data_IF_586533007134
#
_entry.id   IF_586533007134
#
_cell.length_a   1.000
_cell.length_b   1.000
_cell.length_c   1.000
_cell.angle_alpha   90.00
_cell.angle_beta   90.00
_cell.angle_gamma   90.00
#
_symmetry.space_group_name_H-M   'P 1'
#
loop_
_entity.id
_entity.type
_entity.pdbx_description
1 polymer ?
#
# COMPACT_ATOMS: atom_id res chain seq x y z
N UNK A 1 -2.23 -31.46 -5.50
CA UNK A 1 -2.94 -29.76 -5.79
C UNK A 1 -1.76 -29.10 -7.00
N UNK A 2 -2.55 -29.14 -8.13
CA UNK A 2 -1.60 -28.45 -9.08
C UNK A 2 -1.13 -27.00 -9.23
N UNK A 3 0.17 -26.29 -8.94
CA UNK A 3 1.02 -25.31 -9.03
C UNK A 3 0.43 -24.52 -10.10
N UNK A 4 -0.44 -23.38 -9.90
CA UNK A 4 -0.57 -22.48 -11.24
C UNK A 4 0.53 -21.37 -12.14
N UNK A 5 -0.04 -22.30 -13.04
CA UNK A 5 1.64 -21.68 -13.92
C UNK A 5 3.04 -22.30 -13.76
N UNK A 6 3.04 -24.04 -13.19
CA UNK A 6 3.83 -24.71 -12.73
C UNK A 6 4.82 -24.61 -13.96
N UNK A 7 4.66 -24.71 -15.09
CA UNK A 7 5.59 -25.46 -16.07
C UNK A 7 6.32 -24.14 -16.83
N UNK A 8 6.07 -22.98 -16.36
CA UNK A 8 6.38 -21.20 -16.62
C UNK A 8 7.00 -21.29 -15.87
N UNK A 9 6.77 -21.68 -14.22
CA UNK A 9 7.38 -21.10 -13.35
C UNK A 9 8.80 -22.22 -13.15
N UNK A 10 8.69 -23.24 -13.67
CA UNK A 10 10.02 -24.15 -13.73
C UNK A 10 10.97 -23.52 -15.22
N UNK A 11 10.39 -23.17 -16.39
CA UNK A 11 11.49 -22.56 -17.22
C UNK A 11 11.95 -21.38 -16.79
N UNK A 12 11.11 -20.32 -15.80
CA UNK A 12 11.73 -18.92 -14.88
C UNK A 12 12.80 -19.04 -14.32
N UNK A 13 12.77 -20.18 -13.30
CA UNK A 13 13.65 -20.77 -12.34
C UNK A 13 14.94 -21.31 -12.83
N UNK A 14 14.57 -22.01 -13.94
CA UNK A 14 15.96 -22.53 -14.68
C UNK A 14 16.92 -21.25 -14.82
N UNK A 15 16.37 -19.99 -15.37
CA UNK A 15 16.82 -19.01 -16.13
C UNK A 15 17.35 -18.19 -15.09
N UNK A 16 16.61 -18.21 -13.82
CA UNK A 16 16.94 -17.81 -12.90
C UNK A 16 18.17 -17.80 -12.15
N UNK A 17 18.37 -19.25 -12.03
CA UNK A 17 19.13 -20.19 -11.47
C UNK A 17 21.04 -20.11 -12.31
N UNK A 18 20.46 -20.41 -13.86
CA UNK A 18 21.80 -19.95 -15.06
C UNK A 18 22.54 -18.33 -14.48
N UNK A 19 21.48 -17.32 -14.39
CA UNK A 19 22.06 -16.08 -14.40
C UNK A 19 22.88 -16.11 -12.57
N UNK A 20 22.25 -16.40 -11.69
CA UNK A 20 23.08 -16.58 -10.81
C UNK A 20 24.12 -17.33 -10.83
N UNK A 21 24.30 -18.42 -11.35
CA UNK A 21 25.59 -19.22 -11.43
C UNK A 21 26.24 -18.53 -12.45
N UNK A 22 26.16 -18.02 -13.92
CA UNK A 22 27.44 -16.82 -14.84
C UNK A 22 27.48 -15.84 -14.00
N UNK A 23 26.32 -15.43 -13.62
CA UNK A 23 26.89 -13.64 -13.02
C UNK A 23 27.56 -13.71 -11.73
N UNK A 24 27.52 -14.57 -10.40
CA UNK A 24 27.91 -14.83 -8.63
C UNK A 24 27.21 -13.72 -8.88
N UNK A 25 27.59 -13.66 -7.34
CA UNK A 25 26.87 -12.93 -6.18
C UNK A 25 27.93 -11.39 -6.88
N UNK A 26 27.20 -9.93 -5.85
CA UNK A 26 27.57 -8.92 -5.57
C UNK A 26 27.81 -7.79 -6.97
N UNK A 27 26.97 -8.12 -7.92
CA UNK A 27 26.76 -6.91 -8.65
C UNK A 27 25.27 -6.42 -7.81
N UNK A 28 25.06 -4.67 -8.88
CA UNK A 28 23.64 -4.34 -8.49
C UNK A 28 22.65 -5.03 -8.90
N UNK A 29 21.18 -4.94 -8.93
CA UNK A 29 19.89 -5.24 -9.51
C UNK A 29 19.99 -5.29 -10.91
N UNK A 30 20.61 -3.73 -11.48
CA UNK A 30 20.50 -3.57 -12.90
C UNK A 30 21.09 -4.65 -13.77
N UNK A 31 22.24 -5.48 -13.16
CA UNK A 31 23.22 -6.22 -13.67
C UNK A 31 22.31 -8.24 -13.90
N UNK A 32 21.61 -8.31 -12.73
CA UNK A 32 20.52 -9.23 -12.76
C UNK A 32 19.40 -8.94 -13.58
N UNK A 33 18.71 -8.30 -13.68
CA UNK A 33 17.80 -7.57 -14.52
C UNK A 33 18.36 -7.96 -15.81
N UNK A 34 19.47 -7.16 -16.21
CA UNK A 34 20.00 -7.39 -17.76
C UNK A 34 20.03 -9.05 -18.38
N UNK A 35 20.90 -9.57 -17.26
CA UNK A 35 21.13 -10.77 -17.10
C UNK A 35 20.29 -12.03 -17.57
N UNK A 36 18.52 -11.77 -16.60
CA UNK A 36 17.87 -12.50 -16.47
C UNK A 36 16.88 -11.83 -18.20
N UNK A 37 17.20 -10.94 -18.85
CA UNK A 37 16.00 -10.59 -20.02
C UNK A 37 16.93 -11.33 -20.95
N UNK A 38 18.07 -11.33 -21.18
CA UNK A 38 19.29 -11.84 -21.95
C UNK A 38 19.37 -13.54 -22.11
N UNK A 39 19.10 -14.51 -20.54
CA UNK A 39 18.91 -15.66 -20.77
C UNK A 39 17.52 -16.28 -21.20
N UNK A 40 16.32 -15.64 -20.94
CA UNK A 40 15.01 -15.69 -21.42
C UNK A 40 15.10 -15.77 -22.71
N UNK A 41 15.33 -14.46 -23.63
CA UNK A 41 15.95 -14.32 -24.87
C UNK A 41 16.09 -15.22 -25.62
N UNK A 42 17.28 -15.81 -25.34
CA UNK A 42 17.91 -17.22 -25.62
C UNK A 42 17.37 -17.89 -25.97
N UNK A 43 16.00 -18.56 -25.18
CA UNK A 43 15.81 -19.33 -24.58
C UNK A 43 13.77 -19.70 -24.56
N UNK A 44 13.75 -18.56 -26.14
CA UNK A 44 12.25 -18.22 -26.59
C UNK A 44 11.28 -17.64 -25.22
N UNK A 45 11.54 -17.59 -24.07
CA UNK A 45 10.48 -16.88 -23.07
C UNK A 45 9.55 -15.62 -23.65
N UNK A 46 8.68 -15.42 -24.01
CA UNK A 46 7.85 -14.25 -24.20
C UNK A 46 7.67 -13.04 -22.81
N UNK A 47 8.48 -12.16 -22.56
CA UNK A 47 7.91 -11.11 -21.70
C UNK A 47 8.29 -9.94 -22.37
N UNK A 48 8.01 -9.16 -20.91
CA UNK A 48 7.99 -7.73 -21.29
C UNK A 48 8.72 -7.37 -19.92
N UNK A 49 9.26 -6.19 -19.70
CA UNK A 49 10.63 -5.89 -18.80
C UNK A 49 9.90 -4.09 -18.82
N UNK A 50 10.04 -3.74 -17.58
CA UNK A 50 10.16 -2.18 -16.91
C UNK A 50 8.87 -1.37 -17.92
N UNK A 51 7.81 -1.64 -18.30
CA UNK A 51 6.41 -1.35 -18.62
C UNK A 51 5.76 -0.33 -17.21
N UNK A 52 5.04 0.81 -17.87
CA UNK A 52 4.88 1.33 -16.55
C UNK A 52 3.08 1.26 -16.63
N UNK A 53 2.25 1.46 -15.58
CA UNK A 53 0.69 1.77 -15.40
C UNK A 53 0.66 2.64 -14.24
N UNK A 54 -0.27 3.48 -14.91
CA UNK A 54 -0.77 4.89 -13.98
C UNK A 54 -1.94 4.21 -13.27
N UNK A 55 -2.62 4.62 -12.16
CA UNK A 55 -3.64 3.85 -11.53
C UNK A 55 -4.13 5.57 -11.38
N UNK A 56 -5.19 5.61 -12.01
CA UNK A 56 -6.00 6.57 -11.93
C UNK A 56 -7.29 7.00 -11.28
N UNK A 57 -7.75 8.20 -10.31
CA UNK A 57 -8.60 7.51 -9.47
C UNK A 57 -9.49 9.47 -9.93
N UNK A 58 -10.35 9.21 -10.62
CA UNK A 58 -11.63 10.59 -11.04
C UNK A 58 -10.57 11.63 -11.94
N UNK A 59 -10.17 10.70 -12.89
CA UNK A 59 -8.92 11.31 -14.12
C UNK A 59 -8.13 11.67 -13.57
N UNK A 60 -7.42 12.09 -12.03
CA UNK A 60 -6.21 12.18 -11.63
C UNK A 60 -5.39 11.37 -11.66
N UNK A 61 -4.18 10.97 -12.58
CA UNK A 61 -2.84 10.07 -12.25
C UNK A 61 -2.00 9.81 -10.73
N UNK A 62 -3.00 9.52 -10.18
CA UNK A 62 -2.56 9.01 -8.28
C UNK A 62 -1.04 8.53 -8.32
N UNK A 63 -0.84 7.52 -8.87
CA UNK A 63 0.77 6.67 -8.97
C UNK A 63 0.92 6.32 -10.46
N UNK A 64 2.43 5.97 -10.88
CA UNK A 64 2.66 5.49 -11.57
C UNK A 64 3.38 4.30 -11.40
N UNK A 65 3.47 3.05 -11.70
CA UNK A 65 3.95 1.82 -11.24
C UNK A 65 4.97 1.53 -12.55
N UNK A 66 5.44 1.03 -12.10
CA UNK A 66 6.96 0.28 -13.23
C UNK A 66 7.25 -1.10 -12.58
N UNK A 67 6.99 -2.30 -12.89
CA UNK A 67 7.42 -3.67 -12.93
C UNK A 67 7.94 -3.79 -13.33
N UNK A 68 9.11 -4.93 -13.01
CA UNK A 68 10.51 -5.70 -12.99
C UNK A 68 10.50 -6.42 -14.77
N UNK A 69 9.54 -7.55 -14.72
CA UNK A 69 9.77 -8.32 -15.96
C UNK A 69 7.55 -8.91 -15.59
N UNK A 70 7.59 -9.12 -16.52
CA UNK A 70 5.94 -9.91 -16.64
C UNK A 70 6.41 -11.08 -17.92
N UNK A 71 6.03 -12.06 -17.45
CA UNK A 71 6.47 -13.48 -18.47
C UNK A 71 5.12 -14.33 -19.18
N UNK A 72 5.06 -14.26 -20.17
CA UNK A 72 3.68 -15.08 -20.68
C UNK A 72 2.74 -13.87 -20.75
N UNK A 73 2.49 -12.72 -20.00
CA UNK A 73 1.57 -11.85 -19.90
C UNK A 73 0.52 -12.85 -18.53
N UNK A 74 1.39 -13.80 -17.70
CA UNK A 74 0.51 -14.59 -16.73
C UNK A 74 1.36 -14.39 -15.11
N UNK A 75 3.10 -14.47 -15.55
CA UNK A 75 4.05 -14.70 -14.45
C UNK A 75 4.68 -13.05 -13.93
N UNK A 76 4.54 -12.34 -13.36
CA UNK A 76 5.27 -11.07 -12.86
C UNK A 76 6.38 -11.71 -11.59
N UNK A 77 7.64 -11.06 -12.32
CA UNK A 77 8.83 -11.02 -11.31
C UNK A 77 9.35 -10.04 -10.71
N UNK A 78 9.66 -9.83 -9.67
CA UNK A 78 10.45 -8.54 -8.84
C UNK A 78 11.87 -9.35 -8.55
N UNK A 79 12.94 -8.32 -8.94
CA UNK A 79 14.43 -9.05 -8.81
C UNK A 79 14.89 -8.20 -8.33
N UNK A 80 15.77 -8.80 -7.15
CA UNK A 80 16.06 -7.90 -6.15
C UNK A 80 17.53 -8.28 -5.75
N UNK A 81 18.67 -7.77 -5.47
CA UNK A 81 20.31 -8.16 -5.13
C UNK A 81 20.49 -7.83 -3.56
N UNK A 82 19.62 -8.37 -2.35
CA UNK A 82 19.99 -7.93 -1.22
C UNK A 82 20.74 -8.64 -0.64
N UNK A 83 22.15 -8.59 0.00
CA UNK A 83 22.68 -9.63 1.45
C UNK A 83 21.79 -9.56 2.80
N UNK A 84 20.78 -9.06 2.92
CA UNK A 84 19.96 -9.14 4.25
C UNK A 84 19.38 -10.44 4.34
N UNK A 85 18.73 -10.16 2.67
CA UNK A 85 17.53 -11.29 2.52
C UNK A 85 16.51 -10.37 2.39
N UNK A 86 14.84 -10.74 2.16
CA UNK A 86 13.63 -10.15 1.81
C UNK A 86 13.04 -9.21 3.08
N UNK A 87 12.85 -7.58 2.95
CA UNK A 87 11.93 -7.13 3.97
C UNK A 87 10.49 -7.32 3.42
N UNK A 88 9.54 -7.35 4.28
CA UNK A 88 8.29 -6.56 4.01
C UNK A 88 7.56 -6.18 2.58
N UNK A 89 8.24 -4.87 2.98
CA UNK A 89 7.90 -4.12 1.81
C UNK A 89 8.65 -4.67 0.34
N UNK A 90 9.21 -5.75 0.21
CA UNK A 90 9.23 -6.25 -1.09
C UNK A 90 8.69 -7.16 -1.25
N UNK A 91 7.53 -7.60 -0.59
CA UNK A 91 6.41 -8.62 -0.54
C UNK A 91 5.24 -7.53 -0.92
N UNK A 92 5.20 -6.41 -0.48
CA UNK A 92 4.69 -5.48 -0.55
C UNK A 92 4.22 -5.05 -1.59
N UNK A 93 5.11 -4.54 -2.36
CA UNK A 93 5.70 -3.99 -3.49
C UNK A 93 5.37 -5.04 -4.75
N UNK A 94 5.79 -6.51 -4.84
CA UNK A 94 4.98 -7.59 -6.01
C UNK A 94 3.56 -7.54 -5.42
N UNK A 95 3.29 -7.77 -4.27
CA UNK A 95 1.99 -8.04 -4.29
C UNK A 95 0.68 -7.03 -4.90
N UNK A 96 1.24 -5.55 -4.92
CA UNK A 96 0.71 -4.17 -5.73
C UNK A 96 0.32 -4.26 -7.14
N UNK A 97 1.87 -4.75 -7.45
CA UNK A 97 1.89 -5.25 -8.83
C UNK A 97 0.86 -5.77 -9.37
N UNK A 98 0.69 -7.63 -8.82
CA UNK A 98 0.11 -8.46 -9.36
C UNK A 98 -1.70 -8.48 -9.29
N UNK A 99 -2.15 -6.97 -7.94
CA UNK A 99 -3.46 -6.22 -8.14
C UNK A 99 -3.58 -5.54 -8.75
N UNK A 100 -2.76 -4.78 -9.19
CA UNK A 100 -2.48 -3.61 -10.38
C UNK A 100 -2.64 -4.40 -11.64
N UNK A 101 -1.83 -5.10 -12.55
CA UNK A 101 -1.68 -5.31 -13.80
C UNK A 101 -2.72 -6.52 -13.35
N UNK A 102 -3.77 -7.20 -12.35
CA UNK A 102 -4.48 -8.28 -12.13
C UNK A 102 -4.17 -9.36 -12.52
N UNK A 103 -2.68 -10.00 -12.05
CA UNK A 103 -1.85 -11.09 -12.52
C UNK A 103 -1.88 -11.97 -11.21
N UNK A 104 -1.86 -13.15 -11.30
CA UNK A 104 -2.28 -14.04 -10.46
C UNK A 104 -1.15 -15.09 -9.62
N UNK A 105 0.07 -14.39 -9.92
CA UNK A 105 1.24 -15.58 -9.69
C UNK A 105 2.43 -14.48 -9.71
N UNK A 106 3.13 -13.88 -8.88
CA UNK A 106 4.31 -13.49 -8.73
C UNK A 106 5.38 -14.23 -8.33
N UNK A 107 6.61 -14.21 -8.84
CA UNK A 107 8.13 -14.23 -7.70
C UNK A 107 8.86 -13.35 -7.33
N UNK A 108 8.65 -13.57 -6.69
CA UNK A 108 10.09 -12.18 -5.77
C UNK A 108 11.52 -13.06 -5.63
N UNK A 109 12.46 -12.43 -6.58
CA UNK A 109 13.60 -13.22 -6.69
C UNK A 109 14.77 -12.67 -5.86
N UNK A 110 15.77 -13.24 -5.28
CA UNK A 110 16.82 -12.64 -4.75
C UNK A 110 18.11 -13.27 -5.47
N UNK A 111 19.36 -12.53 -5.90
CA UNK A 111 20.77 -12.70 -6.11
C UNK A 111 21.26 -12.38 -5.44
N UNK A 112 21.09 -11.64 -4.01
CA UNK A 112 22.17 -11.26 -3.19
C UNK A 112 22.90 -12.11 -2.29
N UNK A 113 22.43 -13.36 -2.46
CA UNK A 113 22.88 -14.23 -1.34
C UNK A 113 23.61 -15.40 -1.88
N UNK A 114 24.41 -16.32 -1.63
CA UNK A 114 25.30 -17.43 -1.91
C UNK A 114 24.02 -18.52 -3.05
N UNK A 115 22.85 -18.33 -2.59
CA UNK A 115 21.99 -19.25 -3.56
C UNK A 115 20.98 -18.27 -3.94
N UNK A 116 20.29 -18.24 -4.67
CA UNK A 116 19.54 -17.68 -5.71
C UNK A 116 18.36 -17.61 -4.88
N UNK A 117 17.15 -17.10 -3.97
CA UNK A 117 16.18 -17.09 -3.40
C UNK A 117 14.98 -16.88 -4.38
N UNK A 118 14.03 -17.88 -4.07
CA UNK A 118 12.62 -17.34 -5.15
C UNK A 118 11.25 -17.41 -4.62
N UNK A 119 10.46 -16.52 -4.01
CA UNK A 119 9.62 -16.85 -3.00
C UNK A 119 8.19 -16.29 -4.22
N UNK A 120 7.61 -17.73 -4.21
CA UNK A 120 6.42 -17.90 -5.05
C UNK A 120 4.96 -17.48 -4.45
N UNK A 121 4.51 -16.33 -5.30
CA UNK A 121 3.31 -15.46 -4.75
C UNK A 121 2.23 -15.74 -5.17
N UNK A 122 1.29 -16.97 -5.13
CA UNK A 122 0.03 -16.77 -5.51
C UNK A 122 -0.83 -15.70 -5.09
N UNK A 123 -1.63 -14.90 -5.84
CA UNK A 123 -2.75 -13.86 -5.51
C UNK A 123 -3.83 -13.94 -6.09
N UNK A 124 -4.95 -13.66 -5.42
CA UNK A 124 -5.93 -13.54 -5.32
C UNK A 124 -6.78 -12.04 -4.95
N UNK A 125 -7.55 -11.44 -5.57
CA UNK A 125 -8.22 -10.27 -4.87
C UNK A 125 -9.47 -11.05 -4.00
N UNK A 126 -9.32 -10.50 -3.16
CA UNK A 126 -10.38 -10.66 -1.90
C UNK A 126 -11.79 -10.01 -1.86
N UNK A 127 -13.04 -10.58 -1.51
CA UNK A 127 -14.20 -9.57 -1.55
C UNK A 127 -14.17 -8.45 -0.10
N UNK A 128 -14.45 -7.36 -0.34
CA UNK A 128 -14.39 -6.26 0.12
C UNK A 128 -15.56 -6.53 1.20
N UNK A 129 -15.24 -6.82 2.56
CA UNK A 129 -15.60 -6.78 3.85
C UNK A 129 -15.74 -5.89 4.13
N UNK A 130 -16.80 -4.79 4.87
CA UNK A 130 -16.76 -3.97 5.42
C UNK A 130 -17.36 -3.77 6.85
N UNK A 131 -16.40 -3.41 7.56
CA UNK A 131 -16.59 -3.15 9.36
C UNK A 131 -16.54 -1.59 9.84
N UNK A 132 -17.48 -1.06 10.30
CA UNK A 132 -18.15 0.63 10.94
C UNK A 132 -18.60 0.35 12.36
N UNK A 133 -17.49 1.44 13.24
CA UNK A 133 -17.22 1.33 14.99
C UNK A 133 -16.96 3.26 15.04
N UNK A 134 -18.24 3.53 15.19
CA UNK A 134 -18.88 5.26 15.28
C UNK A 134 -19.16 5.44 17.29
N UNK A 135 -18.94 4.44 17.95
CA UNK A 135 -19.39 4.25 19.15
C UNK A 135 -19.06 5.40 19.76
N UNK A 136 -17.86 5.58 19.82
CA UNK A 136 -16.97 6.42 20.52
C UNK A 136 -17.42 7.53 19.93
N UNK A 137 -17.56 8.31 19.10
CA UNK A 137 -17.80 9.77 18.57
C UNK A 137 -19.00 9.93 18.90
N UNK A 138 -20.17 9.09 18.37
CA UNK A 138 -21.42 9.54 18.54
C UNK A 138 -22.46 10.45 19.49
N UNK A 139 -21.61 10.29 20.91
CA UNK A 139 -22.01 11.32 22.42
C UNK A 139 -21.39 12.87 21.91
N UNK A 140 -20.73 12.96 21.07
CA UNK A 140 -19.67 14.34 20.60
C UNK A 140 -19.81 15.19 19.11
N UNK A 141 -20.77 14.57 18.61
CA UNK A 141 -21.12 15.10 16.91
C UNK A 141 -22.20 16.12 17.20
N UNK A 142 -21.71 17.22 16.84
CA UNK A 142 -22.97 18.02 16.42
C UNK A 142 -23.20 18.06 15.58
N UNK A 143 -25.49 18.35 15.45
CA UNK A 143 -25.39 18.05 14.45
C UNK A 143 -25.08 18.11 13.10
N UNK A 144 -24.43 19.51 13.20
CA UNK A 144 -23.17 19.96 12.21
C UNK A 144 -22.25 19.44 11.37
N UNK A 145 -22.02 18.21 12.20
CA UNK A 145 -20.52 17.36 11.81
C UNK A 145 -21.12 16.39 10.59
N UNK A 146 -22.86 16.00 10.42
CA UNK A 146 -23.11 14.98 10.21
C UNK A 146 -22.76 15.04 8.57
N UNK A 147 -23.52 15.93 8.20
CA UNK A 147 -23.31 15.96 6.59
C UNK A 147 -21.56 15.55 6.46
N UNK A 148 -20.56 16.54 6.92
CA UNK A 148 -19.09 16.36 6.29
C UNK A 148 -18.65 14.70 6.82
N UNK A 149 -19.08 14.05 7.77
CA UNK A 149 -18.59 12.64 8.13
C UNK A 149 -19.33 11.89 6.82
N UNK A 150 -20.83 11.89 6.97
CA UNK A 150 -21.61 11.25 5.58
C UNK A 150 -20.31 11.32 4.38
N UNK A 151 -20.21 12.67 3.82
CA UNK A 151 -19.60 12.85 2.69
C UNK A 151 -18.08 12.17 2.60
N UNK A 152 -17.33 12.06 3.67
CA UNK A 152 -15.75 11.31 4.17
C UNK A 152 -16.17 9.90 4.09
N UNK A 153 -17.20 9.41 4.83
CA UNK A 153 -17.48 7.88 4.66
C UNK A 153 -17.79 7.66 3.37
N UNK A 154 -18.56 8.20 2.49
CA UNK A 154 -18.81 7.60 1.33
C UNK A 154 -17.59 8.29 0.20
N UNK A 155 -16.81 8.84 0.21
CA UNK A 155 -15.59 8.98 -0.10
C UNK A 155 -14.59 7.30 0.20
N UNK A 156 -14.79 7.17 1.17
CA UNK A 156 -14.02 6.24 1.66
C UNK A 156 -14.76 5.03 1.04
N UNK A 157 -15.94 4.70 1.19
CA UNK A 157 -16.45 3.76 0.92
C UNK A 157 -16.46 3.39 -1.39
N UNK A 158 -16.49 4.86 -1.43
CA UNK A 158 -15.89 5.03 -3.31
C UNK A 158 -14.56 4.21 -3.72
N UNK A 159 -13.43 4.56 -2.93
CA UNK A 159 -11.76 4.47 -3.46
C UNK A 159 -12.29 3.16 -3.00
N UNK A 160 -12.95 2.75 -1.48
CA UNK A 160 -12.74 0.98 -1.26
C UNK A 160 -13.31 -0.21 -2.01
N UNK A 161 -14.58 0.30 -2.75
CA UNK A 161 -15.36 0.08 -4.04
C UNK A 161 -14.55 -0.49 -5.66
N UNK A 162 -14.31 1.16 -5.76
CA UNK A 162 -12.98 1.10 -7.27
C UNK A 162 -11.89 0.31 -6.65
N UNK A 163 -11.54 0.41 -5.87
CA UNK A 163 -9.89 -0.17 -6.26
C UNK A 163 -9.64 -1.32 -5.27
N UNK A 164 -10.62 -1.58 -4.38
CA UNK A 164 -10.43 -2.61 -3.36
C UNK A 164 -9.54 -2.40 -2.45
N UNK A 165 -8.79 -3.98 -1.72
CA UNK A 165 -7.97 -3.53 -0.70
C UNK A 165 -6.51 -3.96 -1.16
N UNK A 166 -5.78 -4.03 -0.51
CA UNK A 166 -4.21 -4.27 -0.93
C UNK A 166 -3.38 -3.64 -1.33
N UNK A 167 -3.79 -2.36 -1.73
CA UNK A 167 -2.23 -1.19 -1.74
C UNK A 167 -1.89 -0.46 -0.44
N UNK A 168 -0.88 0.24 -0.02
CA UNK A 168 -0.41 0.88 0.66
C UNK A 168 -1.14 1.97 1.54
N UNK A 169 -0.54 2.49 2.59
CA UNK A 169 -1.50 3.33 3.15
C UNK A 169 -1.39 4.46 2.64
N UNK A 170 0.25 5.08 1.90
CA UNK A 170 0.63 6.15 1.52
C UNK A 170 0.07 6.23 -0.22
N UNK A 171 -0.64 5.22 -0.70
CA UNK A 171 -1.76 4.91 -2.02
C UNK A 171 -2.90 5.39 -1.61
N UNK A 172 -3.74 4.69 -0.46
CA UNK A 172 -4.89 4.45 -0.27
C UNK A 172 -5.40 6.18 0.28
N UNK A 173 -3.96 7.00 1.21
CA UNK A 173 -4.14 8.44 1.51
C UNK A 173 -4.56 9.29 -0.33
N UNK A 174 -3.15 8.78 -1.34
CA UNK A 174 -3.58 9.75 -2.12
C UNK A 174 -4.54 9.39 -3.14
N UNK A 175 -5.15 8.20 -3.01
CA UNK A 175 -6.67 8.08 -3.75
C UNK A 175 -7.91 8.15 -2.98
N UNK A 176 -8.15 8.37 -1.75
CA UNK A 176 -9.19 9.58 -0.80
C UNK A 176 -9.02 11.05 -0.91
N UNK A 177 -7.68 11.61 -0.61
CA UNK A 177 -7.16 12.96 -1.30
C UNK A 177 -8.06 13.11 -2.65
N UNK A 178 -7.78 12.24 -3.77
CA UNK A 178 -8.56 12.61 -4.83
C UNK A 178 -9.86 12.17 -5.24
N UNK A 179 -10.70 11.23 -4.82
CA UNK A 179 -12.01 11.31 -4.46
C UNK A 179 -12.84 12.40 -3.80
N UNK A 180 -12.14 13.26 -2.23
CA UNK A 180 -12.71 13.95 -1.60
C UNK A 180 -12.22 15.63 -1.91
N UNK A 181 -10.99 15.56 -2.56
CA UNK A 181 -11.39 16.72 -4.07
C UNK A 181 -12.33 17.16 -4.69
N UNK A 182 -12.30 15.93 -5.41
CA UNK A 182 -13.69 15.16 -6.43
C UNK A 182 -14.77 15.91 -5.87
N UNK A 183 -15.27 15.28 -4.77
CA UNK A 183 -16.52 15.36 -3.92
C UNK A 183 -16.68 17.57 -3.21
N UNK A 184 -15.50 18.16 -3.77
CA UNK A 184 -15.58 19.47 -3.20
C UNK A 184 -15.39 19.38 -1.93
N UNK A 185 -14.52 18.53 -0.76
CA UNK A 185 -14.53 18.74 0.07
C UNK A 185 -12.43 19.41 0.64
N UNK A 186 -12.62 20.06 1.31
CA UNK A 186 -11.46 20.92 1.73
C UNK A 186 -10.44 19.62 2.31
N UNK A 187 -9.27 19.27 1.56
CA UNK A 187 -8.52 18.44 2.17
C UNK A 187 -6.67 18.86 2.43
N UNK A 188 -6.46 18.70 3.95
CA UNK A 188 -5.41 18.86 4.23
C UNK A 188 -4.00 18.06 4.19
N UNK A 189 -3.51 17.41 3.82
CA UNK A 189 -2.43 16.06 4.11
C UNK A 189 -0.58 16.26 4.48
N UNK A 190 -0.07 18.02 4.36
CA UNK A 190 0.71 18.26 5.06
C UNK A 190 0.03 18.76 6.75
N UNK A 191 -0.23 18.07 7.04
CA UNK A 191 -0.67 18.48 9.17
C UNK A 191 0.91 18.65 9.41
N UNK A 192 1.27 19.35 10.37
CA UNK A 192 2.53 19.70 11.60
C UNK A 192 1.98 19.85 12.92
N UNK A 193 2.33 19.17 13.43
CA UNK A 193 1.97 19.52 15.23
C UNK A 193 3.41 20.06 15.61
N UNK A 194 3.23 20.91 16.77
CA UNK A 194 4.10 21.00 17.75
C UNK A 194 4.23 19.92 18.46
N UNK A 195 5.84 18.97 18.65
CA UNK A 195 6.13 18.61 20.00
C UNK A 195 6.32 19.24 20.62
N UNK A 196 5.67 18.69 22.44
CA UNK A 196 5.95 19.65 23.83
C UNK A 196 6.96 18.67 24.56
N UNK A 197 7.49 19.17 25.24
CA UNK A 197 8.21 18.38 26.79
C UNK A 197 8.00 19.48 27.64
N UNK A 198 7.09 19.28 28.65
CA UNK A 198 6.90 20.61 29.71
C UNK A 198 6.49 21.88 28.99
N UNK A 199 7.04 23.28 29.41
CA UNK A 199 7.01 24.61 28.29
C UNK A 199 8.19 24.48 27.17
N UNK A 200 8.80 22.66 27.02
CA UNK A 200 9.86 23.36 25.39
C UNK A 200 9.21 22.95 24.32
N UNK A 201 8.95 23.69 23.13
CA UNK A 201 8.39 22.91 21.90
C UNK A 201 9.88 22.88 21.28
N UNK A 202 9.79 21.30 21.20
CA UNK A 202 10.76 20.35 20.50
C UNK A 202 11.06 20.60 18.98
N UNK A 203 10.04 21.18 18.31
CA UNK A 203 9.66 21.35 16.98
C UNK A 203 8.61 20.81 16.69
N UNK A 204 8.39 21.21 14.92
CA UNK A 204 6.93 20.81 14.34
C UNK A 204 6.99 19.56 13.63
N UNK A 205 6.52 18.42 13.82
CA UNK A 205 7.00 17.14 13.58
C UNK A 205 5.33 17.03 12.46
N UNK A 206 5.66 16.44 11.22
CA UNK A 206 4.69 16.02 10.16
C UNK A 206 3.80 14.78 10.78
N UNK A 207 2.50 15.56 11.04
CA UNK A 207 1.00 14.46 10.97
C UNK A 207 0.86 13.46 10.23
N UNK A 208 0.93 11.88 10.42
CA UNK A 208 0.72 11.41 9.16
C UNK A 208 -1.10 10.96 9.37
N UNK A 209 -1.45 12.33 8.46
CA UNK A 209 -3.26 11.64 8.70
C UNK A 209 -3.90 13.32 7.76
N UNK A 210 -4.97 13.25 7.37
CA UNK A 210 -5.90 13.96 6.16
C UNK A 210 -6.57 14.73 7.16
N UNK A 211 -6.57 16.01 7.29
CA UNK A 211 -7.54 17.02 7.68
C UNK A 211 -8.59 17.06 6.72
N UNK A 212 -10.43 17.11 7.09
CA UNK A 212 -11.00 17.28 6.22
C UNK A 212 -11.85 18.06 6.82
N UNK A 213 -12.33 18.98 5.86
CA UNK A 213 -13.25 20.15 6.01
C UNK A 213 -12.74 21.11 7.44
N UNK A 214 -11.37 21.19 7.95
CA UNK A 214 -10.94 21.41 8.92
C UNK A 214 -11.55 20.85 10.21
N UNK A 215 -12.00 19.67 10.28
CA UNK A 215 -13.26 19.23 11.86
C UNK A 215 -12.53 17.39 11.66
N UNK A 216 -12.40 17.32 10.51
CA UNK A 216 -12.37 15.88 10.56
C UNK A 216 -10.81 15.18 10.38
N UNK A 217 -9.92 14.56 11.39
CA UNK A 217 -8.70 14.12 11.14
C UNK A 217 -9.14 12.50 10.59
N UNK A 218 -8.73 12.04 9.77
CA UNK A 218 -8.99 11.27 8.65
C UNK A 218 -6.83 10.59 8.85
N UNK A 219 -6.91 9.40 10.24
CA UNK A 219 -5.86 8.54 10.12
C UNK A 219 -6.16 7.42 9.01
N UNK A 220 -4.93 6.93 7.90
CA UNK A 220 -5.02 6.24 6.87
C UNK A 220 -4.11 5.25 7.41
N UNK A 221 -4.85 3.86 7.40
CA UNK A 221 -3.50 2.84 7.16
C UNK A 221 -3.92 1.56 6.79
N UNK A 222 -2.69 0.56 6.05
CA UNK A 222 -3.35 -0.18 5.47
C UNK A 222 -2.76 -1.49 5.63
N UNK A 223 -3.18 -2.66 5.26
CA UNK A 223 -2.36 -4.16 4.72
C UNK A 223 -2.24 -4.83 6.89
N UNK A 224 -2.99 -3.90 7.33
CA UNK A 224 -3.01 -4.49 9.07
C UNK A 224 -4.48 -5.61 9.22
N UNK A 225 -4.20 -6.16 9.55
CA UNK A 225 -5.54 -7.52 10.19
C UNK A 225 -6.41 -6.22 10.46
N UNK A 226 -6.04 -5.65 11.92
CA UNK A 226 -6.92 -4.92 12.66
C UNK A 226 -6.65 -3.50 13.18
N UNK A 227 -7.38 -2.84 13.21
CA UNK A 227 -7.45 -1.30 14.23
C UNK A 227 -6.87 -1.70 15.60
N UNK A 228 -5.32 -1.09 15.72
CA UNK A 228 -4.97 -1.72 17.05
C UNK A 228 -4.52 -0.59 17.54
N UNK A 229 -4.29 -1.04 18.87
CA UNK A 229 -3.82 -0.01 20.08
C UNK A 229 -3.40 1.52 19.78
N UNK A 230 -2.10 1.08 18.84
CA UNK A 230 -0.88 2.22 18.36
C UNK A 230 -1.92 3.42 17.12
N UNK A 231 -2.77 2.68 16.54
CA UNK A 231 -3.34 3.85 15.51
C UNK A 231 -3.92 4.49 16.15
N UNK A 232 -4.93 3.60 17.56
CA UNK A 232 -5.90 4.33 18.18
C UNK A 232 -5.08 5.65 19.24
N UNK A 233 -3.87 5.11 19.71
CA UNK A 233 -3.01 6.38 20.59
C UNK A 233 -2.81 6.83 19.39
N UNK A 234 -2.07 7.40 18.43
CA UNK A 234 -1.14 7.92 17.29
C UNK A 234 -2.62 8.79 16.63
N UNK A 235 -3.63 8.47 16.78
CA UNK A 235 -4.96 9.69 16.32
C UNK A 235 -5.67 9.91 17.41
N UNK A 236 -5.38 9.85 18.32
CA UNK A 236 -5.76 10.72 20.02
C UNK A 236 -4.42 11.83 19.85
N UNK A 237 -3.31 11.46 19.99
CA UNK A 237 -2.26 12.20 20.08
C UNK A 237 -2.36 13.46 18.87
N UNK A 238 -2.80 13.14 17.87
CA UNK A 238 -3.15 13.84 16.93
C UNK A 238 -3.96 14.72 16.92
N UNK A 239 -5.03 14.25 17.57
CA UNK A 239 -6.34 15.19 18.11
C UNK A 239 -6.00 16.07 19.16
N UNK A 240 -5.22 15.95 20.01
CA UNK A 240 -4.73 16.60 20.91
C UNK A 240 -3.87 17.72 20.07
N UNK A 241 -2.74 17.59 19.42
CA UNK A 241 -1.65 18.46 18.54
C UNK A 241 -2.94 19.60 17.77
N UNK A 242 -3.78 18.68 17.00
CA UNK A 242 -4.09 19.74 16.42
C UNK A 242 -5.81 20.53 16.67
N UNK A 243 -5.61 20.44 18.26
CA UNK A 243 -7.12 21.19 18.95
C UNK A 243 -8.11 20.25 18.38
N UNK A 244 -8.17 19.08 17.91
CA UNK A 244 -9.41 18.31 17.38
C UNK A 244 -10.15 17.40 17.75
N UNK A 245 -11.24 17.13 17.99
CA UNK A 245 -12.23 16.26 18.99
C UNK A 245 -12.23 15.10 18.23
N UNK A 246 -12.57 14.80 16.55
CA UNK A 246 -12.92 14.11 15.96
C UNK A 246 -12.46 13.32 15.11
N UNK A 247 -11.63 12.43 15.22
CA UNK A 247 -10.68 11.59 13.85
C UNK A 247 -11.54 10.49 13.67
N UNK A 248 -11.48 9.57 12.61
CA UNK A 248 -11.53 8.52 12.32
C UNK A 248 -10.15 7.43 11.60
N UNK A 249 -10.14 6.55 12.01
CA UNK A 249 -8.82 5.41 11.30
C UNK A 249 -9.74 5.14 10.58
N UNK A 250 -8.73 5.30 9.73
CA UNK A 250 -9.35 4.36 8.11
C UNK A 250 -8.49 3.15 7.79
N UNK A 251 -8.20 1.94 8.03
CA UNK A 251 -7.87 1.00 7.74
C UNK A 251 -8.32 0.13 6.47
N UNK A 252 -7.64 0.10 5.35
CA UNK A 252 -7.37 -0.78 4.12
C UNK A 252 -6.31 -1.98 4.75
N UNK A 253 -6.97 -2.72 5.09
CA UNK A 253 -6.97 -3.90 5.63
C UNK A 253 -6.63 -5.11 4.85
N UNK A 254 -6.21 -6.37 5.05
CA UNK A 254 -6.01 -6.99 4.36
C UNK A 254 -7.03 -7.64 4.28
N UNK A 255 -8.02 -7.82 5.21
CA UNK A 255 -9.22 -8.87 4.68
C UNK A 255 -10.21 -8.16 4.44
N UNK A 256 -10.53 -6.47 5.42
CA UNK A 256 -11.82 -5.73 5.11
C UNK A 256 -11.34 -4.57 5.12
N UNK A 257 -11.95 -3.49 4.86
CA UNK A 257 -11.70 -2.05 5.16
C UNK A 257 -12.22 -1.64 6.69
N UNK A 258 -11.86 -1.11 7.28
CA UNK A 258 -12.69 -0.96 8.82
C UNK A 258 -12.16 0.93 9.13
N UNK A 259 -13.43 1.16 9.47
CA UNK A 259 -13.42 2.57 9.94
C UNK A 259 -13.67 3.00 11.51
N UNK A 260 -12.86 3.38 12.26
CA UNK A 260 -13.39 3.14 13.61
C UNK A 260 -13.39 5.53 14.01
N UNK A 261 -14.49 5.55 14.51
CA UNK A 261 -14.31 6.96 15.02
C UNK A 261 -13.23 6.78 16.06
N UNK A 262 -12.88 8.03 16.61
CA UNK A 262 -11.78 8.03 17.70
C UNK A 262 -12.26 9.13 18.38
N UNK A 263 -12.05 10.03 19.68
CA UNK A 263 -12.07 10.59 19.73
C UNK A 263 -11.17 11.48 20.97
N UNK A 264 -10.94 12.56 20.74
CA UNK A 264 -9.72 13.02 22.10
C UNK A 264 -9.85 12.64 23.49
N UNK A 265 -8.68 11.98 24.30
CA UNK A 265 -8.90 11.34 25.99
C UNK A 265 -9.47 12.94 26.64
N UNK A 266 -10.73 12.49 27.72
CA UNK A 266 -11.08 13.70 27.79
C UNK A 266 -9.33 14.05 28.79
N UNK A 267 -9.46 15.68 29.22
CA UNK A 267 -8.45 16.25 29.66
C UNK A 267 -8.71 15.90 31.17
#
# INVERSE_FOLDING_TARGET
MKLIFEEQTRILRRCLFDVHNEVGVGYPEAAYHRAFLACCQRRGVPLLSRQKGRLCHRDVVVHVFEYDVLAWEMVMLELKALSGGFARDHFVQILTYLKFWKKRLGLLVNFGKEKVRIERLPFAEKELVVSENYAYIKPRLATSDRPLLRAIREGILTVAQTHGLGYGDTLCAKLLCAEWHYRQLAVHNELRSPARFEEVELGRFPIDGLLVGERVLCCVTALKEDIGPYEIGKAQSYLRALDLTVALVVNFGKRALQIRGICAPRR
#
